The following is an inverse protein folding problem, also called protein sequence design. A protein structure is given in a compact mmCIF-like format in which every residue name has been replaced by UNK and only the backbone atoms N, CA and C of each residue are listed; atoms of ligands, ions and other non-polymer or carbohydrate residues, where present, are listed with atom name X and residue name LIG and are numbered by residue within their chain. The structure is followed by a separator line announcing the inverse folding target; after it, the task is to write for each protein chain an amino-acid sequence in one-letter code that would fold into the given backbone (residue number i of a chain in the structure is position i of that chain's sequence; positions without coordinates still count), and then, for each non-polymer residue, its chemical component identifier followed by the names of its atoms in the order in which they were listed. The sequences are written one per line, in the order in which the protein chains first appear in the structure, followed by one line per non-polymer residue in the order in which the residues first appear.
data_IF_018377937291
#
_entry.id   IF_018377937291
#
_cell.length_a   1.000
_cell.length_b   1.000
_cell.length_c   1.000
_cell.angle_alpha   90.00
_cell.angle_beta   90.00
_cell.angle_gamma   90.00
#
_symmetry.space_group_name_H-M   'P 1'
#
loop_
_entity.id
_entity.type
_entity.pdbx_description
1 polymer ?
#
# COMPACT_ATOMS: atom_id res chain seq x y z
N UNK A 1 -32.70 -9.59 -7.68
CA UNK A 1 -32.35 -8.23 -7.28
C UNK A 1 -30.85 -7.93 -7.31
N UNK A 2 -30.61 -7.10 -8.53
CA UNK A 2 -29.20 -6.35 -8.73
C UNK A 2 -28.88 -5.38 -8.08
N UNK A 3 -28.08 -5.56 -7.07
CA UNK A 3 -27.44 -4.77 -6.51
C UNK A 3 -26.74 -3.45 -7.28
N UNK A 4 -27.69 -2.29 -7.49
CA UNK A 4 -27.52 -1.09 -8.30
C UNK A 4 -26.49 -0.26 -7.58
N UNK A 5 -25.13 -0.28 -6.86
CA UNK A 5 -24.30 -0.16 -5.86
C UNK A 5 -23.52 1.14 -7.05
N UNK A 6 -23.56 2.39 -7.16
CA UNK A 6 -23.55 3.74 -7.32
C UNK A 6 -21.70 2.98 -7.41
N UNK A 7 -21.06 3.27 -8.35
CA UNK A 7 -19.49 2.96 -8.16
C UNK A 7 -19.15 3.89 -7.12
N UNK A 8 -18.34 3.57 -6.21
CA UNK A 8 -17.82 3.61 -4.62
C UNK A 8 -16.70 5.09 -5.07
N UNK A 9 -16.96 5.90 -5.05
CA UNK A 9 -15.85 7.37 -5.95
C UNK A 9 -14.80 7.06 -4.91
N UNK A 10 -13.68 6.73 -5.17
CA UNK A 10 -12.53 6.50 -4.40
C UNK A 10 -11.78 7.82 -4.85
N UNK A 11 -11.75 8.01 -3.68
CA UNK A 11 -10.75 9.44 -3.64
C UNK A 11 -9.80 9.44 -2.66
N UNK A 12 -8.50 10.33 -2.85
CA UNK A 12 -7.38 10.11 -1.59
C UNK A 12 -6.72 9.36 -1.65
N UNK A 13 -5.88 8.55 -0.51
CA UNK A 13 -5.54 7.36 -0.46
C UNK A 13 -5.29 6.05 -0.83
N UNK A 14 -7.19 5.54 -0.93
CA UNK A 14 -7.61 4.48 -1.63
C UNK A 14 -7.32 4.44 -3.17
N UNK A 15 -7.57 5.96 -3.80
CA UNK A 15 -7.23 6.25 -5.12
C UNK A 15 -6.31 6.11 -5.75
N UNK A 16 -4.87 6.66 -4.78
CA UNK A 16 -3.47 6.46 -5.11
C UNK A 16 -3.03 4.94 -5.15
N UNK A 17 -3.95 4.14 -4.34
CA UNK A 17 -3.30 2.80 -3.95
C UNK A 17 -4.25 1.56 -5.49
N UNK A 18 -5.34 2.46 -6.07
CA UNK A 18 -6.30 1.86 -6.60
C UNK A 18 -5.62 2.10 -7.93
N UNK A 19 -5.06 3.80 -8.29
CA UNK A 19 -4.40 3.56 -9.68
C UNK A 19 -3.21 2.75 -9.75
N UNK A 20 -2.22 3.06 -8.57
CA UNK A 20 -1.03 2.15 -8.79
C UNK A 20 -1.34 0.16 -8.99
N UNK A 21 -2.17 0.12 -8.45
CA UNK A 21 -2.34 -1.38 -9.08
C UNK A 21 -2.75 -1.86 -10.52
N UNK A 22 -4.05 -0.31 -10.78
CA UNK A 22 -4.37 -0.65 -12.14
C UNK A 22 -3.06 -0.42 -12.85
N UNK A 23 -2.23 0.39 -12.93
CA UNK A 23 -1.00 0.63 -13.60
C UNK A 23 0.14 -0.65 -13.74
N UNK A 24 0.09 -1.02 -13.16
CA UNK A 24 0.60 -2.61 -12.96
C UNK A 24 0.11 -3.75 -13.42
N UNK A 25 -1.06 -3.87 -13.46
CA UNK A 25 -2.14 -4.30 -13.69
C UNK A 25 -1.73 -4.39 -15.41
N UNK A 26 -1.97 -3.08 -16.04
CA UNK A 26 -1.97 -2.68 -17.42
C UNK A 26 -0.69 -3.21 -18.38
N UNK A 27 0.53 -3.73 -17.31
CA UNK A 27 1.88 -4.18 -18.00
C UNK A 27 1.55 -5.96 -18.15
N UNK A 28 0.36 -5.95 -17.50
CA UNK A 28 0.30 -7.71 -17.48
C UNK A 28 0.51 -8.33 -18.49
N UNK A 29 -0.45 -8.14 -19.48
CA UNK A 29 -0.57 -8.45 -21.11
C UNK A 29 0.53 -8.46 -21.96
N UNK A 30 1.23 -7.42 -21.71
CA UNK A 30 2.30 -7.48 -22.55
C UNK A 30 3.69 -7.83 -22.14
N UNK A 31 3.64 -8.08 -20.60
CA UNK A 31 4.67 -9.07 -20.13
C UNK A 31 4.56 -10.84 -20.80
N UNK A 32 2.91 -10.78 -20.51
CA UNK A 32 2.72 -12.40 -20.73
C UNK A 32 3.23 -12.61 -22.05
N UNK A 33 2.86 -11.55 -23.19
CA UNK A 33 3.45 -11.68 -24.49
C UNK A 33 4.77 -12.00 -24.66
N UNK A 34 5.38 -11.19 -24.23
CA UNK A 34 6.82 -10.90 -24.24
C UNK A 34 7.39 -12.16 -23.49
N UNK A 35 6.64 -13.55 -22.81
CA UNK A 35 6.73 -14.11 -21.76
C UNK A 35 7.89 -14.17 -20.87
N UNK A 36 7.72 -12.89 -20.11
CA UNK A 36 8.70 -12.59 -18.79
C UNK A 36 7.68 -12.96 -17.50
N UNK A 37 8.50 -13.87 -16.96
CA UNK A 37 8.06 -14.36 -15.55
C UNK A 37 7.89 -13.57 -14.25
N UNK A 38 6.76 -12.38 -14.82
CA UNK A 38 6.49 -11.16 -13.90
C UNK A 38 5.92 -11.78 -12.47
N UNK A 39 5.31 -12.99 -12.10
CA UNK A 39 5.27 -13.91 -11.05
C UNK A 39 6.16 -14.45 -10.18
N UNK A 40 7.59 -14.35 -10.57
CA UNK A 40 8.79 -14.85 -10.21
C UNK A 40 9.69 -13.72 -10.14
N UNK A 41 9.78 -13.08 -8.95
CA UNK A 41 10.94 -12.77 -7.99
C UNK A 41 11.44 -11.24 -9.09
N UNK A 42 11.76 -10.35 -8.07
CA UNK A 42 12.84 -9.41 -7.89
C UNK A 42 12.77 -8.45 -8.95
N UNK A 43 13.04 -8.29 -10.57
CA UNK A 43 13.42 -7.44 -11.31
C UNK A 43 11.84 -7.02 -11.40
N UNK A 44 10.67 -7.36 -11.59
CA UNK A 44 9.62 -6.73 -11.27
C UNK A 44 9.04 -6.02 -10.05
N UNK A 45 9.86 -6.36 -8.93
CA UNK A 45 9.15 -5.09 -7.64
C UNK A 45 10.04 -3.88 -8.27
N UNK A 46 11.30 -3.91 -8.86
CA UNK A 46 11.96 -2.55 -9.15
C UNK A 46 10.88 -1.62 -9.82
N UNK A 47 10.62 -2.55 -10.81
CA UNK A 47 9.12 -1.99 -11.59
C UNK A 47 8.11 -1.31 -10.98
N UNK A 48 7.37 -1.94 -10.40
CA UNK A 48 6.50 -1.52 -9.24
C UNK A 48 6.84 -1.04 -8.06
N UNK A 49 7.75 -0.52 -7.83
CA UNK A 49 8.58 0.52 -6.69
C UNK A 49 8.99 1.63 -7.50
N UNK A 50 9.66 1.54 -9.05
CA UNK A 50 9.43 2.72 -9.48
C UNK A 50 7.79 3.31 -10.02
N UNK A 51 7.12 2.66 -10.19
CA UNK A 51 5.57 3.18 -10.32
C UNK A 51 5.19 3.66 -9.06
N UNK A 52 5.25 2.70 -8.03
CA UNK A 52 4.85 3.84 -6.88
C UNK A 52 5.57 4.96 -6.50
N UNK A 53 6.89 5.29 -6.90
CA UNK A 53 7.49 6.42 -6.47
C UNK A 53 6.63 7.58 -8.08
N UNK A 54 6.12 6.85 -8.68
CA UNK A 54 5.33 8.21 -9.29
C UNK A 54 4.01 8.90 -9.15
N UNK A 55 3.28 7.04 -8.75
CA UNK A 55 1.88 7.75 -8.63
C UNK A 55 1.72 8.48 -7.48
N UNK A 56 2.36 7.69 -6.14
CA UNK A 56 1.74 7.27 -4.88
C UNK A 56 2.88 8.38 -4.09
N UNK A 57 3.51 8.22 -4.07
CA UNK A 57 4.94 8.95 -3.43
C UNK A 57 5.22 10.87 -3.21
N UNK A 58 4.67 11.03 -4.72
CA UNK A 58 4.78 12.65 -4.80
C UNK A 58 3.62 13.13 -4.29
N UNK A 59 2.17 12.38 -4.62
CA UNK A 59 0.96 12.74 -4.10
C UNK A 59 1.09 13.04 -2.39
N UNK A 60 1.00 11.96 -1.81
CA UNK A 60 1.39 12.26 -0.35
C UNK A 60 2.70 13.08 0.12
N UNK A 61 4.16 12.93 -0.47
CA UNK A 61 5.26 14.17 -0.40
C UNK A 61 4.49 15.70 -0.16
N UNK A 62 3.79 15.94 -1.82
CA UNK A 62 2.98 17.33 -1.91
C UNK A 62 2.06 17.53 -0.69
N UNK A 63 1.48 16.68 -0.39
CA UNK A 63 0.35 16.78 0.50
C UNK A 63 1.05 17.65 1.63
N UNK A 64 2.23 17.08 2.21
CA UNK A 64 2.89 17.44 3.74
C UNK A 64 4.13 18.47 3.32
N UNK A 65 3.85 18.73 2.21
CA UNK A 65 5.31 20.12 1.88
C UNK A 65 4.07 21.37 1.32
N UNK A 66 2.54 20.93 1.75
CA UNK A 66 1.79 22.10 1.32
C UNK A 66 1.33 22.56 2.88
N UNK A 67 1.69 21.54 4.01
CA UNK A 67 1.16 21.98 5.45
C UNK A 67 2.22 21.97 6.18
N UNK A 68 3.70 21.79 6.03
CA UNK A 68 4.86 21.75 6.85
C UNK A 68 6.04 21.69 5.62
N UNK A 69 7.10 22.08 6.55
CA UNK A 69 8.42 22.34 5.14
C UNK A 69 9.00 21.48 5.20
N UNK A 70 9.03 20.00 5.15
CA UNK A 70 9.39 18.72 5.02
C UNK A 70 8.59 17.62 4.98
N UNK A 71 8.42 16.76 4.17
CA UNK A 71 7.76 15.52 3.84
C UNK A 71 8.35 14.22 4.62
N UNK A 72 7.79 13.58 5.16
CA UNK A 72 7.90 12.31 6.05
C UNK A 72 8.69 11.47 5.06
N UNK A 73 9.30 10.63 5.79
CA UNK A 73 10.16 9.47 4.62
C UNK A 73 9.05 8.35 4.38
N UNK A 74 8.94 8.17 3.23
CA UNK A 74 7.97 7.14 3.09
C UNK A 74 8.63 5.51 3.43
N UNK A 75 7.96 4.18 3.49
CA UNK A 75 8.16 3.33 3.63
C UNK A 75 8.09 2.59 2.05
N UNK A 76 9.35 2.30 1.69
CA UNK A 76 9.50 1.35 -0.44
C UNK A 76 8.36 0.79 0.19
N UNK A 77 8.01 0.20 -1.55
CA UNK A 77 7.14 -0.68 -1.95
C UNK A 77 7.94 -2.09 -1.98
N UNK A 78 7.26 -3.00 -1.11
CA UNK A 78 8.07 -4.25 -1.56
C UNK A 78 9.01 -4.57 -0.53
N UNK A 79 9.39 -3.26 0.65
CA UNK A 79 10.75 -3.56 1.20
C UNK A 79 10.15 -3.71 2.90
N UNK A 80 11.10 -5.17 3.53
CA UNK A 80 10.45 -5.60 4.93
C UNK A 80 11.18 -4.65 6.08
N UNK A 81 10.84 -3.79 6.54
CA UNK A 81 11.37 -3.17 7.53
C UNK A 81 11.06 -4.01 8.79
N UNK A 82 12.25 -3.77 9.34
CA UNK A 82 12.21 -4.33 11.25
C UNK A 82 11.33 -3.84 12.02
N UNK A 83 11.11 -2.03 12.09
CA UNK A 83 10.14 -1.33 12.34
C UNK A 83 9.93 0.01 11.78
N UNK A 84 9.22 0.43 12.14
CA UNK A 84 8.61 1.42 11.20
C UNK A 84 8.79 2.81 12.02
N UNK A 85 9.25 3.00 13.08
CA UNK A 85 9.46 4.23 13.97
C UNK A 85 9.84 4.88 12.63
N UNK A 86 9.24 6.49 12.86
CA UNK A 86 9.76 7.90 12.48
C UNK A 86 9.31 7.35 10.63
N UNK A 87 9.07 6.12 10.11
CA UNK A 87 8.48 6.28 8.50
C UNK A 87 7.02 6.28 8.52
N UNK A 88 6.39 7.03 7.40
CA UNK A 88 5.07 6.92 7.16
C UNK A 88 4.67 5.99 6.22
N UNK A 89 3.77 5.28 6.42
CA UNK A 89 3.11 4.42 5.71
C UNK A 89 2.04 4.30 5.34
N UNK A 90 1.95 3.33 4.63
CA UNK A 90 0.34 3.16 3.77
C UNK A 90 -0.55 2.01 5.07
N UNK A 91 -1.38 2.56 5.79
CA UNK A 91 -2.14 1.37 6.73
C UNK A 91 -3.33 0.70 5.45
N UNK A 92 -3.56 -0.62 6.19
CA UNK A 92 -4.04 -1.36 5.42
C UNK A 92 -5.33 -1.47 6.53
N UNK A 93 -6.46 -0.90 5.84
CA UNK A 93 -7.81 -1.83 6.87
C UNK A 93 -8.75 -3.24 6.09
N UNK A 94 -8.42 -3.91 6.99
CA UNK A 94 -9.36 -5.05 6.76
C UNK A 94 -10.91 -4.69 7.01
N UNK A 95 -11.26 -5.27 6.33
CA UNK A 95 -13.53 -4.58 6.13
C UNK A 95 -13.80 -5.74 6.74
N UNK A 96 -13.52 -7.08 6.67
CA UNK A 96 -13.78 -8.47 6.97
C UNK A 96 -13.50 -9.12 8.59
N UNK A 97 -12.42 -8.67 8.71
CA UNK A 97 -11.73 -9.64 9.96
C UNK A 97 -11.78 -8.69 11.03
N UNK A 98 -12.05 -9.36 12.20
CA UNK A 98 -11.83 -8.26 13.66
C UNK A 98 -10.26 -7.85 14.10
N UNK A 99 -10.11 -6.81 13.98
CA UNK A 99 -8.56 -6.49 14.24
C UNK A 99 -7.70 -7.04 15.33
N UNK A 100 -7.03 -7.75 14.98
CA UNK A 100 -6.25 -8.17 15.83
C UNK A 100 -5.50 -6.72 16.52
N UNK A 101 -5.27 -6.73 17.91
CA UNK A 101 -4.27 -5.57 18.56
C UNK A 101 -3.10 -5.40 17.71
N UNK A 102 -3.04 -3.86 16.93
CA UNK A 102 -1.79 -3.58 15.59
C UNK A 102 -2.62 -3.36 14.61
N UNK A 103 -2.08 -2.71 13.78
CA UNK A 103 -1.78 -1.81 12.46
C UNK A 103 -1.46 -2.35 11.23
N UNK A 104 -2.15 -3.09 10.48
CA UNK A 104 -1.24 -3.65 9.51
C UNK A 104 -0.79 -2.22 8.32
N UNK A 105 0.75 -2.69 8.09
CA UNK A 105 1.73 -1.85 6.91
C UNK A 105 1.01 -2.48 5.49
N UNK A 106 0.74 -1.78 4.59
CA UNK A 106 0.83 -2.21 2.96
C UNK A 106 2.82 -2.51 2.72
N UNK A 107 3.01 -3.39 2.46
CA UNK A 107 4.31 -3.73 2.24
C UNK A 107 4.36 -3.61 0.54
N UNK A 108 3.13 -4.87 0.06
CA UNK A 108 3.35 -5.17 -1.62
C UNK A 108 1.88 -5.55 -2.13
N UNK A 109 1.93 -5.92 -3.31
CA UNK A 109 0.30 -6.62 -4.01
C UNK A 109 1.27 -8.06 -4.52
N UNK A 110 0.64 -8.85 -4.54
CA UNK A 110 0.75 -10.54 -5.01
C UNK A 110 -0.62 -11.39 -5.62
N UNK A 111 0.16 -12.03 -6.11
CA UNK A 111 -0.95 -12.61 -7.00
C UNK A 111 -1.19 -14.28 -6.36
N UNK A 112 -2.75 -14.69 -5.58
CA UNK A 112 -2.97 -16.00 -5.62
C UNK A 112 -3.97 -16.25 -6.27
N UNK A 113 -4.78 -16.21 -6.61
CA UNK A 113 -5.64 -16.31 -7.69
C UNK A 113 -5.88 -15.60 -8.98
N UNK A 114 -5.64 -14.23 -9.01
CA UNK A 114 -5.48 -13.33 -10.09
C UNK A 114 -4.21 -12.39 -9.97
N UNK A 115 -3.97 -11.77 -10.91
CA UNK A 115 -2.62 -11.12 -10.84
C UNK A 115 -3.09 -9.95 -9.69
N UNK A 116 -2.22 -9.53 -9.02
CA UNK A 116 -2.47 -8.25 -7.85
C UNK A 116 -3.65 -8.42 -7.35
N UNK A 117 -4.53 -9.68 -6.85
CA UNK A 117 -5.37 -9.68 -6.12
C UNK A 117 -5.59 -9.67 -4.39
N UNK A 118 -4.07 -10.35 -4.22
CA UNK A 118 -3.41 -9.82 -2.87
C UNK A 118 -2.76 -9.07 -2.39
N UNK A 119 -3.21 -8.56 -0.96
CA UNK A 119 -2.24 -7.31 -0.27
C UNK A 119 -1.26 -8.07 1.04
N UNK A 120 0.06 -7.47 0.86
CA UNK A 120 0.53 -7.80 1.60
C UNK A 120 1.20 -7.09 2.79
N UNK A 121 0.51 -7.34 4.09
CA UNK A 121 1.19 -6.79 5.42
C UNK A 121 2.37 -7.53 5.93
N UNK A 122 2.63 -6.29 6.72
CA UNK A 122 3.24 -5.89 8.34
C UNK A 122 2.41 -5.85 9.13
N UNK A 123 2.76 -6.83 10.10
CA UNK A 123 1.54 -6.42 11.26
C UNK A 123 2.41 -5.62 12.55
N UNK A 124 2.15 -4.29 12.68
CA UNK A 124 2.77 -3.74 14.09
C UNK A 124 2.39 -3.37 15.25
N UNK A 125 3.02 -2.82 16.40
CA UNK A 125 2.43 -2.34 17.24
C UNK A 125 2.21 -0.55 17.32
N UNK A 126 1.85 -0.25 18.40
CA UNK A 126 1.65 0.98 17.98
C UNK A 126 2.76 2.42 18.25
N UNK A 127 4.06 1.13 18.68
CA UNK A 127 5.33 2.14 18.06
C UNK A 127 6.01 1.67 16.83
N UNK A 128 5.45 1.08 16.29
CA UNK A 128 6.11 0.64 15.03
C UNK A 128 6.60 -0.80 15.08
N UNK A 129 6.84 -1.57 16.28
CA UNK A 129 8.09 -2.22 16.02
C UNK A 129 7.14 -3.70 15.16
N UNK A 130 7.40 -4.11 14.03
CA UNK A 130 6.76 -5.48 13.63
C UNK A 130 6.57 -7.04 14.46
N UNK A 131 5.51 -6.80 14.48
CA UNK A 131 4.52 -8.16 15.43
C UNK A 131 4.75 -9.56 14.35
N UNK A 132 4.26 -9.20 13.40
CA UNK A 132 4.04 -10.40 12.45
C UNK A 132 4.36 -9.95 10.85
N UNK A 133 4.95 -10.51 9.80
CA UNK A 133 5.50 -10.57 8.77
C UNK A 133 4.88 -11.00 7.90
N UNK A 134 4.27 -10.95 6.51
CA UNK A 134 3.76 -11.65 5.52
C UNK A 134 2.19 -11.95 5.50
N UNK A 135 1.60 -10.80 6.24
CA UNK A 135 -0.26 -10.98 6.19
C UNK A 135 -0.33 -10.76 5.22
N UNK A 136 -1.03 -11.92 4.14
CA UNK A 136 -1.93 -11.69 3.22
C UNK A 136 -3.28 -11.25 3.82
N UNK A 137 -3.87 -10.94 2.63
CA UNK A 137 -5.30 -9.80 2.51
C UNK A 137 -6.02 -9.83 1.44
N UNK A 138 -7.48 -10.30 1.38
CA UNK A 138 -7.79 -10.14 -0.72
C UNK A 138 -7.76 -8.40 -0.38
N UNK A 139 -7.76 -8.05 -2.06
CA UNK A 139 -7.53 -6.44 -2.01
C UNK A 139 -9.39 -5.84 -2.05
N UNK A 140 -10.15 -6.44 -2.18
CA UNK A 140 -11.21 -6.65 -1.99
C UNK A 140 -12.25 -6.28 -1.05
N UNK A 141 -11.20 -6.52 0.23
CA UNK A 141 -11.70 -6.45 1.91
C UNK A 141 -10.81 -5.42 1.87
N UNK A 142 -10.10 -4.67 2.04
CA UNK A 142 -9.52 -3.82 2.54
C UNK A 142 -9.91 -2.71 1.79
N UNK A 143 -9.26 -1.65 2.99
CA UNK A 143 -9.28 0.00 2.65
C UNK A 143 -7.83 0.63 3.07
N UNK A 144 -7.41 1.82 2.41
CA UNK A 144 -6.21 2.32 2.56
C UNK A 144 -6.03 3.73 3.25
N UNK A 145 -4.94 3.96 4.48
CA UNK A 145 -5.01 5.53 4.73
C UNK A 145 -3.58 5.64 4.85
N UNK A 146 -3.00 6.54 4.59
CA UNK A 146 -1.83 7.03 5.07
C UNK A 146 -1.36 7.57 6.39
N UNK A 147 -0.71 7.16 7.40
CA UNK A 147 0.09 7.13 8.73
C UNK A 147 1.12 7.18 8.82
N UNK A 148 1.41 8.20 9.84
CA UNK A 148 2.72 8.77 9.84
C UNK A 148 2.94 9.71 11.65
N UNK A 149 3.89 9.03 12.27
CA UNK A 149 3.85 9.37 13.59
C UNK A 149 5.37 10.39 13.56
N UNK A 150 5.44 12.08 13.94
CA UNK A 150 6.18 12.97 14.39
C UNK A 150 7.14 12.80 15.40
N UNK A 151 8.78 12.67 15.11
CA UNK A 151 9.62 12.91 16.57
C UNK A 151 9.02 13.37 17.65
N UNK A 152 7.87 14.13 17.73
CA UNK A 152 7.54 15.10 18.18
C UNK A 152 6.02 14.05 19.08
N UNK A 153 5.62 13.10 18.79
CA UNK A 153 4.76 12.35 19.22
C UNK A 153 2.87 12.02 18.22
N UNK A 154 3.48 13.61 17.29
CA UNK A 154 2.06 14.41 16.48
C UNK A 154 1.96 12.46 15.57
N UNK A 155 0.89 12.46 15.87
CA UNK A 155 0.00 11.49 14.48
C UNK A 155 -0.47 12.10 13.10
N UNK A 156 -0.12 11.77 11.94
CA UNK A 156 -0.89 12.06 10.94
C UNK A 156 -1.51 10.87 10.17
N UNK A 157 -2.78 11.11 9.74
CA UNK A 157 -3.49 10.29 9.44
C UNK A 157 -4.49 11.12 7.83
N UNK A 158 -3.97 10.74 6.44
CA UNK A 158 -4.40 10.77 5.40
C UNK A 158 -5.18 9.89 4.43
N UNK A 159 -6.89 10.14 4.60
CA UNK A 159 -7.66 8.94 4.25
C UNK A 159 -7.69 9.22 2.78
#
# INVERSE_FOLDING_TARGET
MESNQRPKVISGVPALIYLFREAILSLVPVLEKAKIPWREIDLFDDVCESIFQIIVQPKIESYFLSKQTEAPPLAKYGYFYKDYFKTGYIEVIPEKVEHPSGIYVFVMFTSKKQPFDTVVCNLIDEKGNVLKRDVEIPYDEVSFRFRYQSSKGETYIIK
#
